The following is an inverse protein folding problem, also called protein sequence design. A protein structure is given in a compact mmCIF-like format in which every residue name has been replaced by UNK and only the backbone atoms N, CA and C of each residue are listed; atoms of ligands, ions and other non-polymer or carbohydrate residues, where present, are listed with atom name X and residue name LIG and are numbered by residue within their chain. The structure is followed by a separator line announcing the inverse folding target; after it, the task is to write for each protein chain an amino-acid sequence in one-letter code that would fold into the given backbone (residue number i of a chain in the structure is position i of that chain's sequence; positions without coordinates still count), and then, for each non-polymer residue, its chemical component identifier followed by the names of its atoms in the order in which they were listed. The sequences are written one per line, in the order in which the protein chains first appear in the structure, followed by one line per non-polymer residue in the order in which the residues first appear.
data_IF_762671459561
#
_entry.id   IF_762671459561
#
_cell.length_a   1.000
_cell.length_b   1.000
_cell.length_c   1.000
_cell.angle_alpha   90.00
_cell.angle_beta   90.00
_cell.angle_gamma   90.00
#
_symmetry.space_group_name_H-M   'P 1'
#
loop_
_entity.id
_entity.type
_entity.pdbx_description
1 polymer ?
#
# COMPACT_ATOMS: atom_id res chain seq x y z
N UNK A 1 -47.69 16.64 -59.48
CA UNK A 1 -46.60 17.05 -60.29
C UNK A 1 -45.67 17.57 -59.59
N UNK A 2 -44.82 16.98 -58.52
CA UNK A 2 -43.99 17.85 -57.20
C UNK A 2 -42.33 17.88 -57.53
N UNK A 3 -41.80 18.83 -58.01
CA UNK A 3 -40.33 18.74 -57.92
C UNK A 3 -39.86 19.47 -56.32
N UNK A 4 -39.20 18.60 -56.07
CA UNK A 4 -38.41 18.32 -54.89
C UNK A 4 -37.29 18.61 -55.51
N UNK A 5 -36.45 20.37 -54.66
CA UNK A 5 -35.08 20.29 -55.23
C UNK A 5 -33.86 19.75 -54.50
N UNK A 6 -33.14 19.15 -55.10
CA UNK A 6 -32.21 18.81 -54.28
C UNK A 6 -31.11 19.62 -54.10
N UNK A 7 -31.11 19.82 -52.55
CA UNK A 7 -29.93 20.96 -51.98
C UNK A 7 -28.47 19.48 -51.95
N UNK A 8 -27.84 19.95 -53.46
CA UNK A 8 -26.47 19.26 -53.73
C UNK A 8 -25.50 19.73 -52.71
N UNK A 9 -24.97 19.23 -52.11
CA UNK A 9 -23.88 18.85 -51.26
C UNK A 9 -23.07 20.31 -51.14
N UNK A 10 -22.80 21.20 -50.03
CA UNK A 10 -22.22 21.42 -49.99
C UNK A 10 -20.41 21.74 -50.07
N UNK A 11 -19.91 22.18 -50.76
CA UNK A 11 -18.45 21.51 -50.98
C UNK A 11 -17.41 22.14 -50.00
N UNK A 12 -16.62 21.38 -49.75
CA UNK A 12 -15.11 21.37 -48.56
C UNK A 12 -14.67 22.39 -49.17
N UNK A 13 -14.53 23.34 -48.07
CA UNK A 13 -13.33 24.57 -48.26
C UNK A 13 -12.10 23.85 -48.05
N UNK A 14 -11.78 23.12 -49.33
CA UNK A 14 -10.36 23.00 -49.65
C UNK A 14 -9.24 23.95 -49.69
N UNK A 15 -8.70 24.24 -48.29
CA UNK A 15 -7.58 25.55 -48.44
C UNK A 15 -6.51 25.38 -50.05
N UNK A 16 -6.80 24.60 -51.08
CA UNK A 16 -5.79 24.64 -51.82
C UNK A 16 -5.00 26.27 -52.64
N UNK A 17 -4.19 26.16 -51.39
CA UNK A 17 -3.02 27.09 -52.23
C UNK A 17 -1.92 27.35 -51.52
N UNK A 18 -1.67 26.20 -50.28
CA UNK A 18 -0.26 26.76 -49.83
C UNK A 18 0.58 24.88 -50.10
N UNK A 19 1.86 25.45 -50.91
CA UNK A 19 2.69 23.59 -51.21
C UNK A 19 2.14 22.81 -50.08
N UNK A 20 2.46 21.51 -51.20
CA UNK A 20 1.64 20.36 -50.50
C UNK A 20 2.54 19.46 -50.22
N UNK A 21 4.23 19.64 -50.50
CA UNK A 21 4.82 18.58 -50.06
C UNK A 21 6.04 18.36 -49.14
N UNK A 22 6.46 19.12 -48.29
CA UNK A 22 7.61 18.60 -47.65
C UNK A 22 7.87 18.47 -45.86
N UNK A 23 6.50 18.43 -45.31
CA UNK A 23 6.41 18.04 -44.34
C UNK A 23 4.76 16.96 -43.68
N UNK A 24 4.23 16.26 -44.85
CA UNK A 24 2.97 15.54 -44.10
C UNK A 24 3.54 14.24 -43.16
N UNK A 25 3.23 14.10 -41.88
CA UNK A 25 3.25 12.77 -40.99
C UNK A 25 2.29 11.84 -41.77
N UNK A 26 2.35 10.78 -41.91
CA UNK A 26 1.43 9.77 -42.38
C UNK A 26 0.12 9.79 -41.56
N UNK A 27 -0.80 9.55 -41.89
CA UNK A 27 -2.53 9.73 -40.47
C UNK A 27 -2.31 8.40 -39.81
N UNK A 28 -1.23 7.64 -40.25
CA UNK A 28 -0.82 6.38 -39.13
C UNK A 28 -0.11 6.94 -37.91
N UNK A 29 0.62 7.88 -38.18
CA UNK A 29 1.52 8.36 -37.56
C UNK A 29 0.65 9.00 -36.45
N UNK A 30 0.00 9.97 -36.84
CA UNK A 30 -0.84 11.30 -36.15
C UNK A 30 -1.86 10.39 -35.26
N UNK A 31 -2.08 9.16 -36.09
CA UNK A 31 -3.70 8.64 -34.91
C UNK A 31 -2.71 7.98 -33.63
N UNK A 32 -1.48 7.59 -34.38
CA UNK A 32 -0.28 6.77 -32.85
C UNK A 32 0.23 7.72 -31.59
N UNK A 33 0.53 9.20 -32.25
CA UNK A 33 0.58 10.44 -31.33
C UNK A 33 -0.45 11.02 -30.62
N UNK A 34 -1.43 10.83 -31.20
CA UNK A 34 -2.80 11.06 -30.53
C UNK A 34 -3.34 10.58 -29.49
N UNK A 35 -2.63 8.94 -28.97
CA UNK A 35 -2.94 8.42 -28.20
C UNK A 35 -2.05 8.18 -26.87
N UNK A 36 -1.10 9.58 -27.16
CA UNK A 36 -0.07 9.79 -26.17
C UNK A 36 -0.41 10.19 -24.91
N UNK A 37 -1.39 11.46 -25.43
CA UNK A 37 -1.93 12.41 -24.31
C UNK A 37 -2.87 11.32 -23.36
N UNK A 38 -3.45 10.73 -23.35
CA UNK A 38 -4.37 9.54 -23.46
C UNK A 38 -3.45 8.45 -22.17
N UNK A 39 -2.58 7.92 -22.90
CA UNK A 39 -1.53 6.72 -22.38
C UNK A 39 -0.62 7.60 -21.13
N UNK A 40 -0.56 8.36 -21.73
CA UNK A 40 0.41 9.97 -20.12
C UNK A 40 -0.69 9.59 -19.28
N UNK A 41 -1.77 10.29 -19.45
CA UNK A 41 -2.99 10.40 -18.19
C UNK A 41 -3.06 9.14 -17.87
N UNK A 42 -3.23 7.74 -18.44
CA UNK A 42 -3.68 6.65 -18.03
C UNK A 42 -2.40 5.60 -16.47
N UNK A 43 -1.72 5.65 -17.77
CA UNK A 43 -0.26 5.36 -17.08
C UNK A 43 -0.19 6.05 -16.03
N UNK A 44 0.08 6.96 -15.95
CA UNK A 44 0.07 7.79 -14.05
C UNK A 44 -1.04 7.11 -13.51
N UNK A 45 -2.42 7.77 -13.65
CA UNK A 45 -3.63 6.87 -13.29
C UNK A 45 -3.75 6.07 -12.58
N UNK A 46 -3.05 5.01 -13.33
CA UNK A 46 -2.89 3.54 -12.94
C UNK A 46 -1.96 2.92 -11.47
N UNK A 47 -1.04 3.93 -11.99
CA UNK A 47 0.10 3.94 -11.05
C UNK A 47 -0.52 4.50 -9.29
N UNK A 48 -1.26 5.54 -9.08
CA UNK A 48 -1.98 5.93 -8.49
C UNK A 48 -3.17 5.25 -8.06
N UNK A 49 -4.28 4.48 -8.89
CA UNK A 49 -4.91 3.47 -8.34
C UNK A 49 -4.08 1.91 -7.86
N UNK A 50 -3.44 1.59 -8.32
CA UNK A 50 -2.62 0.92 -7.50
C UNK A 50 -1.98 0.74 -6.08
N UNK A 51 -1.31 2.18 -6.15
CA UNK A 51 -0.87 2.64 -5.04
C UNK A 51 -1.85 2.85 -3.49
N UNK A 52 -2.97 3.43 -4.64
CA UNK A 52 -3.97 4.00 -3.19
C UNK A 52 -5.02 2.29 -3.01
N UNK A 53 -4.62 1.22 -3.34
CA UNK A 53 -5.42 0.44 -3.55
C UNK A 53 -4.74 -0.98 -2.41
N UNK A 54 -3.35 -0.65 -3.15
CA UNK A 54 -1.99 -2.07 -2.43
C UNK A 54 -0.78 -0.88 -1.86
N UNK A 55 -1.21 -0.18 -0.50
CA UNK A 55 -0.38 1.07 0.00
C UNK A 55 0.60 -0.21 0.72
N UNK A 56 1.15 -1.39 0.46
CA UNK A 56 2.02 -1.88 0.99
C UNK A 56 3.54 -2.03 -0.18
N UNK A 57 2.83 -1.18 -1.13
CA UNK A 57 3.81 -1.12 -2.00
C UNK A 57 4.47 0.26 -2.33
N UNK A 58 3.80 1.28 -2.05
CA UNK A 58 3.78 2.52 -1.94
C UNK A 58 4.26 3.23 -0.42
N UNK A 59 5.70 3.84 -0.57
CA UNK A 59 6.24 4.34 0.70
C UNK A 59 5.58 5.72 1.27
N UNK A 60 4.02 5.64 1.03
CA UNK A 60 3.14 6.65 1.61
C UNK A 60 3.54 7.94 1.07
N UNK A 61 3.98 9.12 1.19
CA UNK A 61 4.24 10.58 1.22
C UNK A 61 5.73 10.74 0.55
N UNK A 62 6.36 10.02 1.69
CA UNK A 62 8.14 9.87 0.81
C UNK A 62 8.08 8.86 -0.19
N UNK A 63 7.35 8.54 -1.07
CA UNK A 63 7.27 7.82 -2.54
C UNK A 63 7.82 8.61 -3.49
N UNK A 64 9.07 8.51 -3.61
CA UNK A 64 9.82 9.90 -4.78
C UNK A 64 8.83 9.94 -6.21
N UNK A 65 8.50 8.59 -6.49
CA UNK A 65 8.32 8.42 -7.79
C UNK A 65 6.57 8.54 -7.79
N UNK A 66 6.08 8.43 -7.02
CA UNK A 66 4.71 9.29 -6.56
C UNK A 66 4.72 10.52 -6.47
N UNK A 67 5.22 11.44 -5.96
CA UNK A 67 5.63 12.87 -5.53
C UNK A 67 5.95 13.18 -7.05
N UNK A 68 7.30 12.84 -7.62
CA UNK A 68 7.07 13.81 -9.10
C UNK A 68 6.15 13.30 -10.04
N UNK A 69 4.99 12.06 -9.85
CA UNK A 69 3.73 12.48 -10.78
C UNK A 69 2.89 13.06 -10.33
N UNK A 70 2.51 13.28 -8.65
CA UNK A 70 1.36 13.35 -8.25
C UNK A 70 0.61 14.80 -8.88
N UNK A 71 1.24 15.87 -9.38
CA UNK A 71 0.52 16.95 -9.85
C UNK A 71 -0.56 16.66 -11.50
N UNK A 72 0.18 15.10 -12.12
CA UNK A 72 -0.80 15.04 -13.55
C UNK A 72 -2.35 13.92 -12.70
N UNK A 73 -1.93 13.44 -11.31
CA UNK A 73 -2.44 12.46 -11.09
C UNK A 73 -3.58 12.87 -10.99
N UNK A 74 -5.06 11.92 -10.90
CA UNK A 74 -6.34 12.37 -10.32
C UNK A 74 -6.53 12.80 -8.90
N UNK A 75 -7.13 13.48 -8.78
CA UNK A 75 -7.56 13.94 -7.14
C UNK A 75 -8.48 12.82 -6.23
N UNK A 76 -9.47 12.08 -7.06
CA UNK A 76 -9.89 11.06 -7.34
C UNK A 76 -9.13 10.00 -6.18
N UNK A 77 -8.11 9.87 -6.35
CA UNK A 77 -7.09 9.12 -5.59
C UNK A 77 -6.54 9.57 -4.31
N UNK A 78 -6.63 11.18 -4.06
CA UNK A 78 -6.85 11.30 -2.47
C UNK A 78 -7.86 11.56 -1.83
N UNK A 79 -8.76 11.17 -2.06
CA UNK A 79 -10.57 11.22 -1.04
C UNK A 79 -10.37 10.26 0.24
N UNK A 80 -9.97 9.56 0.23
CA UNK A 80 -9.83 8.38 1.33
C UNK A 80 -9.34 8.66 2.34
N UNK A 81 -9.09 9.68 3.14
CA UNK A 81 -8.28 10.85 4.31
C UNK A 81 -7.21 10.79 4.58
N UNK A 82 -6.60 10.67 3.52
CA UNK A 82 -5.03 11.23 3.43
C UNK A 82 -4.63 11.74 2.13
N UNK A 83 -4.46 13.39 2.32
CA UNK A 83 -3.95 14.01 0.94
C UNK A 83 -2.51 13.13 0.72
N UNK A 84 -2.26 12.48 0.09
CA UNK A 84 -0.98 11.78 -0.90
C UNK A 84 0.31 12.56 -0.94
N UNK A 85 -0.65 13.97 -1.87
CA UNK A 85 0.62 14.89 -2.21
C UNK A 85 0.08 16.42 -2.34
N UNK A 86 0.67 17.14 -1.32
CA UNK A 86 -0.17 18.41 -2.03
C UNK A 86 -0.11 18.92 -3.04
N UNK A 87 0.66 18.43 -4.16
CA UNK A 87 0.67 18.78 -5.40
C UNK A 87 -0.45 18.46 -6.15
N UNK A 88 -1.39 17.24 -5.86
CA UNK A 88 -2.27 16.46 -6.52
C UNK A 88 -3.78 17.00 -6.56
N UNK A 89 -3.94 17.71 -7.53
CA UNK A 89 -5.44 18.51 -7.99
C UNK A 89 -6.69 17.66 -8.38
N UNK A 90 -7.17 18.52 -8.78
CA UNK A 90 -8.11 18.27 -10.08
C UNK A 90 -7.81 18.58 -11.37
N UNK A 91 -6.83 19.14 -11.98
CA UNK A 91 -6.49 18.75 -12.96
C UNK A 91 -5.82 17.78 -13.57
N UNK A 92 -5.70 16.79 -12.61
CA UNK A 92 -4.88 15.50 -13.33
C UNK A 92 -6.27 14.57 -13.59
N UNK A 93 -7.70 15.07 -13.34
CA UNK A 93 -8.66 14.30 -13.37
C UNK A 93 -9.26 14.65 -14.86
N UNK A 94 -9.58 15.94 -15.34
CA UNK A 94 -9.39 17.13 -16.36
C UNK A 94 -8.65 16.35 -17.16
N UNK A 95 -7.21 16.44 -16.88
CA UNK A 95 -6.35 16.01 -18.04
C UNK A 95 -6.66 14.58 -19.04
N UNK A 96 -7.25 13.58 -17.76
CA UNK A 96 -7.61 12.52 -18.34
C UNK A 96 -8.66 12.36 -19.38
N UNK A 97 -9.82 13.45 -19.07
CA UNK A 97 -10.82 13.18 -20.04
C UNK A 97 -10.02 14.01 -21.02
N UNK A 98 -9.84 14.85 -21.31
CA UNK A 98 -9.21 15.52 -22.50
C UNK A 98 -8.50 14.78 -22.94
N UNK A 99 -7.38 14.24 -22.41
CA UNK A 99 -6.43 13.34 -23.51
C UNK A 99 -7.67 12.39 -23.79
N UNK A 100 -8.53 11.51 -23.54
CA UNK A 100 -9.14 9.98 -23.95
C UNK A 100 -10.26 11.26 -25.11
N UNK A 101 -10.69 12.06 -24.61
CA UNK A 101 -11.44 12.98 -25.70
C UNK A 101 -10.91 13.32 -26.91
N UNK A 102 -9.70 13.79 -27.19
CA UNK A 102 -8.50 13.76 -28.43
C UNK A 102 -8.39 12.12 -28.76
N UNK A 103 -8.35 11.56 -28.61
CA UNK A 103 -7.80 10.01 -28.70
C UNK A 103 -9.19 9.45 -29.18
N UNK A 104 -10.54 10.04 -28.64
CA UNK A 104 -11.70 9.48 -29.13
C UNK A 104 -12.05 10.38 -30.60
N UNK A 105 -11.94 11.36 -30.45
CA UNK A 105 -12.46 12.41 -31.08
C UNK A 105 -11.77 12.55 -32.51
N UNK A 106 -10.73 12.38 -32.24
CA UNK A 106 -9.56 12.58 -33.71
C UNK A 106 -9.98 11.38 -34.70
N UNK A 107 -10.52 10.06 -33.84
CA UNK A 107 -11.10 9.09 -34.97
C UNK A 107 -12.52 8.95 -35.59
N UNK A 108 -13.13 10.21 -35.17
CA UNK A 108 -14.71 10.60 -35.43
C UNK A 108 -14.61 10.99 -36.68
N UNK A 109 -15.61 10.23 -37.75
CA UNK A 109 -15.61 10.62 -39.21
C UNK A 109 -17.00 12.01 -39.43
N UNK A 110 -17.14 12.99 -38.31
CA UNK A 110 -17.95 13.56 -38.58
C UNK A 110 -16.92 15.27 -37.95
N UNK A 111 -17.26 16.16 -39.52
CA UNK A 111 -16.57 17.10 -39.21
C UNK A 111 -16.23 17.99 -37.91
N UNK A 112 -17.99 18.07 -37.75
CA UNK A 112 -17.84 18.77 -35.96
C UNK A 112 -16.63 18.37 -35.05
N UNK A 113 -16.55 17.06 -35.20
CA UNK A 113 -15.74 16.68 -33.98
C UNK A 113 -14.39 17.16 -33.87
N UNK A 114 -14.03 17.40 -35.57
CA UNK A 114 -12.55 18.38 -35.68
C UNK A 114 -12.87 19.55 -35.16
N UNK A 115 -13.41 19.93 -35.26
CA UNK A 115 -14.09 21.71 -34.52
C UNK A 115 -13.66 21.66 -33.22
N UNK A 116 -14.57 20.72 -32.20
CA UNK A 116 -14.48 20.14 -31.22
C UNK A 116 -13.16 20.06 -30.30
N UNK A 117 -12.13 19.58 -31.29
CA UNK A 117 -10.70 18.73 -30.85
C UNK A 117 -9.93 20.30 -30.07
N UNK A 118 -10.26 21.20 -31.35
CA UNK A 118 -9.63 22.71 -30.95
C UNK A 118 -10.00 22.95 -29.37
N UNK A 119 -11.42 23.44 -29.34
CA UNK A 119 -11.39 23.76 -27.62
C UNK A 119 -10.80 23.00 -26.43
N UNK A 120 -10.85 21.32 -26.97
CA UNK A 120 -10.48 20.08 -25.96
C UNK A 120 -9.32 20.61 -25.36
N UNK A 121 -8.33 20.27 -26.70
CA UNK A 121 -6.81 20.64 -26.90
C UNK A 121 -6.45 21.71 -25.98
N UNK A 122 -7.04 23.38 -26.54
CA UNK A 122 -6.52 24.53 -25.16
C UNK A 122 -7.08 24.25 -24.28
N UNK A 123 -7.94 23.59 -23.75
CA UNK A 123 -8.11 23.52 -22.36
C UNK A 123 -7.21 22.78 -21.76
N UNK A 124 -6.58 21.59 -22.10
CA UNK A 124 -5.83 20.74 -21.55
C UNK A 124 -4.84 21.46 -21.60
N UNK A 125 -3.92 22.20 -22.32
CA UNK A 125 -2.85 22.98 -22.84
C UNK A 125 -2.94 24.40 -22.06
N UNK A 126 -4.03 25.04 -21.68
CA UNK A 126 -4.18 25.91 -20.36
C UNK A 126 -3.94 24.70 -19.00
N UNK A 127 -4.57 24.10 -18.97
CA UNK A 127 -4.01 23.03 -17.31
C UNK A 127 -2.74 22.97 -17.45
N UNK A 128 -2.48 22.12 -18.00
CA UNK A 128 -0.84 22.01 -17.91
C UNK A 128 -0.25 23.28 -17.93
N UNK A 129 0.04 24.27 -18.30
CA UNK A 129 0.49 25.70 -17.86
C UNK A 129 0.00 25.97 -16.59
N UNK A 130 -0.93 25.88 -15.81
CA UNK A 130 -1.51 26.48 -14.68
C UNK A 130 -1.08 25.47 -14.08
N UNK A 131 -0.91 23.93 -14.11
CA UNK A 131 0.00 22.81 -13.00
C UNK A 131 1.23 23.28 -13.13
N UNK A 132 2.21 24.23 -14.02
CA UNK A 132 3.62 23.75 -13.97
C UNK A 132 3.93 25.12 -13.50
N UNK A 133 2.94 26.61 -13.35
CA UNK A 133 3.02 27.93 -12.88
C UNK A 133 2.95 27.64 -11.36
N UNK A 134 1.82 26.75 -10.84
CA UNK A 134 1.75 26.50 -9.66
C UNK A 134 2.69 25.49 -8.87
N UNK A 135 3.19 24.71 -9.59
CA UNK A 135 4.32 23.97 -9.44
C UNK A 135 6.09 24.74 -8.98
N UNK A 136 5.94 25.82 -10.14
CA UNK A 136 6.86 27.12 -9.62
C UNK A 136 6.75 28.01 -8.90
N UNK A 137 5.70 28.64 -8.74
CA UNK A 137 5.03 29.09 -7.46
C UNK A 137 5.60 28.67 -6.33
N UNK A 138 5.63 27.52 -6.08
CA UNK A 138 5.43 26.32 -4.99
C UNK A 138 6.84 26.29 -4.60
N UNK A 139 8.12 26.53 -5.29
CA UNK A 139 9.27 26.24 -5.25
C UNK A 139 9.70 24.69 -5.65
N UNK A 140 8.62 23.62 -6.35
CA UNK A 140 8.98 22.55 -5.70
C UNK A 140 8.99 21.76 -7.60
N UNK A 141 9.63 22.29 -8.49
CA UNK A 141 9.95 22.12 -9.50
C UNK A 141 10.47 20.51 -10.18
N UNK A 142 11.60 20.67 -9.07
CA UNK A 142 12.71 19.35 -8.88
C UNK A 142 12.19 18.09 -8.37
N UNK A 143 11.08 18.52 -7.26
CA UNK A 143 10.14 17.52 -6.82
C UNK A 143 9.11 16.52 -7.78
N UNK A 144 9.00 17.58 -9.27
CA UNK A 144 7.77 17.03 -9.51
C UNK A 144 8.54 17.45 -11.23
N UNK A 145 9.74 17.28 -11.65
CA UNK A 145 10.26 17.47 -12.66
C UNK A 145 9.69 16.44 -13.71
N UNK A 146 9.07 15.13 -13.40
CA UNK A 146 8.85 13.84 -14.29
C UNK A 146 7.57 14.95 -14.89
N UNK A 147 6.72 15.02 -14.19
CA UNK A 147 5.60 15.57 -14.21
C UNK A 147 5.55 16.49 -15.25
N UNK A 148 6.00 17.87 -15.11
CA UNK A 148 6.23 18.72 -15.97
C UNK A 148 6.73 18.60 -17.34
N UNK A 149 7.68 17.26 -17.33
CA UNK A 149 8.27 16.81 -18.80
C UNK A 149 6.84 15.99 -19.57
N UNK A 150 6.25 15.17 -18.89
CA UNK A 150 5.20 14.77 -19.59
C UNK A 150 4.02 15.46 -19.40
N UNK A 151 3.76 16.06 -18.66
CA UNK A 151 2.77 17.56 -19.44
C UNK A 151 3.25 17.99 -20.46
N UNK A 152 4.88 18.77 -20.30
CA UNK A 152 5.16 19.40 -21.48
C UNK A 152 4.65 18.36 -23.09
N UNK A 153 5.28 17.25 -23.06
CA UNK A 153 5.01 16.16 -24.40
C UNK A 153 3.33 15.88 -24.41
N UNK A 154 2.79 15.86 -23.24
CA UNK A 154 1.49 15.97 -23.34
C UNK A 154 0.76 17.24 -24.64
N UNK A 155 1.48 18.38 -24.11
CA UNK A 155 0.64 19.48 -24.78
C UNK A 155 1.41 19.52 -26.07
N UNK A 156 2.84 18.92 -26.14
CA UNK A 156 3.35 19.14 -27.74
C UNK A 156 2.29 17.96 -28.25
N UNK A 157 1.83 16.65 -28.39
CA UNK A 157 1.59 16.03 -28.71
C UNK A 157 -0.20 16.29 -29.15
N UNK A 158 -0.93 16.71 -27.93
CA UNK A 158 -2.06 17.19 -28.45
C UNK A 158 -2.46 18.23 -29.30
N UNK A 159 -1.48 19.31 -29.15
CA UNK A 159 -1.66 20.45 -29.91
C UNK A 159 -0.91 19.93 -31.74
N UNK A 160 0.21 19.34 -31.59
CA UNK A 160 0.50 18.60 -33.46
C UNK A 160 -0.58 17.94 -33.45
N UNK A 161 -1.37 17.21 -33.00
CA UNK A 161 -2.29 16.15 -33.46
C UNK A 161 -3.88 17.12 -33.52
N UNK A 162 -3.91 18.42 -32.72
CA UNK A 162 -5.17 18.93 -33.26
C UNK A 162 -4.80 19.71 -34.45
N UNK A 163 -3.83 20.24 -34.60
CA UNK A 163 -3.30 20.90 -36.10
C UNK A 163 -3.48 20.29 -37.35
N UNK A 164 -2.71 19.02 -37.10
CA UNK A 164 -2.79 17.78 -38.32
C UNK A 164 -3.96 17.37 -38.43
N UNK A 165 -4.85 17.71 -37.72
CA UNK A 165 -6.41 16.86 -37.71
C UNK A 165 -7.14 17.61 -39.12
N UNK A 166 -6.62 18.93 -39.04
CA UNK A 166 -7.19 19.93 -39.73
C UNK A 166 -7.08 19.48 -41.37
N UNK A 167 -5.91 19.12 -41.43
CA UNK A 167 -5.13 18.91 -42.86
C UNK A 167 -5.31 17.68 -43.38
N UNK A 168 -6.27 16.26 -42.80
CA UNK A 168 -6.20 15.06 -43.14
C UNK A 168 -7.38 15.14 -43.91
N UNK A 169 -7.82 14.73 -44.50
CA UNK A 169 -9.36 14.14 -45.18
C UNK A 169 -9.86 13.16 -44.33
N UNK A 170 -11.31 13.38 -44.07
CA UNK A 170 -12.14 12.55 -43.02
C UNK A 170 -12.15 10.98 -43.93
N UNK A 171 -12.45 11.08 -45.03
CA UNK A 171 -12.80 9.82 -46.13
C UNK A 171 -10.85 8.78 -46.11
N UNK A 172 -10.02 9.12 -45.69
CA UNK A 172 -8.80 8.37 -45.57
C UNK A 172 -8.41 8.10 -44.75
N UNK A 173 -9.77 8.16 -43.45
CA UNK A 173 -8.96 7.64 -42.12
C UNK A 173 -9.38 5.80 -42.41
N UNK A 174 -8.02 5.41 -41.79
CA UNK A 174 -7.91 3.80 -41.87
C UNK A 174 -9.18 3.12 -41.19
N UNK A 175 -9.65 1.81 -41.98
CA UNK A 175 -10.87 1.22 -40.80
C UNK A 175 -10.64 1.02 -39.51
N UNK A 176 -11.07 0.85 -38.30
CA UNK A 176 -11.03 1.38 -37.14
C UNK A 176 -11.00 -0.71 -36.75
N UNK A 177 -9.31 -0.90 -36.58
CA UNK A 177 -8.22 -2.10 -36.47
C UNK A 177 -9.45 -2.98 -35.38
N UNK A 178 -9.20 -3.76 -35.19
CA UNK A 178 -10.35 -5.06 -34.54
C UNK A 178 -9.37 -4.68 -32.90
N UNK A 179 -9.62 -4.65 -32.03
CA UNK A 179 -9.79 -4.13 -30.65
C UNK A 179 -8.35 -5.41 -30.12
N UNK A 180 -6.59 -4.69 -30.22
CA UNK A 180 -6.25 -5.82 -29.97
C UNK A 180 -6.44 -6.81 -28.56
N UNK A 181 -5.68 -7.57 -28.65
CA UNK A 181 -6.18 -8.37 -26.91
C UNK A 181 -5.38 -8.06 -26.37
N UNK A 182 -3.72 -7.96 -26.88
CA UNK A 182 -2.13 -7.49 -25.85
C UNK A 182 -2.57 -6.36 -25.04
N UNK A 183 -3.26 -5.42 -24.86
CA UNK A 183 -3.26 -4.59 -23.81
C UNK A 183 -4.10 -5.31 -22.43
N UNK A 184 -4.95 -6.02 -23.03
CA UNK A 184 -5.79 -6.68 -22.17
C UNK A 184 -5.23 -8.02 -21.07
N UNK A 185 -4.41 -8.57 -22.00
CA UNK A 185 -3.27 -9.42 -21.93
C UNK A 185 -2.21 -9.01 -20.86
N UNK A 186 -1.38 -8.12 -21.33
CA UNK A 186 -0.51 -7.38 -20.26
C UNK A 186 -1.19 -6.57 -19.11
N UNK A 187 -2.45 -6.03 -19.19
CA UNK A 187 -3.07 -6.04 -17.67
C UNK A 187 -3.28 -7.21 -16.97
N UNK A 188 -3.84 -7.63 -17.53
CA UNK A 188 -3.83 -9.29 -16.37
C UNK A 188 -2.44 -9.91 -16.46
N UNK A 189 -1.64 -9.91 -17.54
CA UNK A 189 -0.44 -10.62 -16.57
C UNK A 189 0.51 -9.74 -15.81
N UNK A 190 0.26 -8.36 -15.49
CA UNK A 190 0.81 -7.32 -14.54
C UNK A 190 -0.19 -7.55 -13.06
N UNK A 191 0.27 -8.74 -12.52
CA UNK A 191 -0.26 -9.10 -11.32
C UNK A 191 -0.45 -8.02 -10.48
N UNK A 192 0.31 -7.05 -10.14
CA UNK A 192 -0.57 -5.71 -9.27
C UNK A 192 -1.81 -4.98 -9.77
N UNK A 193 -1.74 -5.09 -11.07
CA UNK A 193 -3.20 -4.16 -10.96
C UNK A 193 -4.85 -4.85 -11.01
N UNK A 194 -4.57 -6.39 -11.84
CA UNK A 194 -5.80 -7.34 -11.32
C UNK A 194 -5.58 -7.29 -9.86
N UNK A 195 -5.08 -7.76 -9.25
CA UNK A 195 -5.10 -6.98 -7.46
C UNK A 195 -5.49 -6.16 -6.92
N UNK A 196 -5.42 -4.66 -7.48
CA UNK A 196 -5.83 -3.53 -7.43
C UNK A 196 -7.32 -3.49 -7.49
N UNK A 197 -7.78 -4.13 -8.25
CA UNK A 197 -8.97 -4.21 -8.88
C UNK A 197 -9.70 -5.06 -8.12
N UNK A 198 -9.18 -6.12 -7.78
CA UNK A 198 -10.24 -7.08 -7.26
C UNK A 198 -10.27 -6.45 -5.75
N UNK A 199 -9.07 -5.98 -4.97
CA UNK A 199 -9.24 -5.22 -3.65
C UNK A 199 -10.48 -4.05 -3.92
N UNK A 200 -10.35 -3.50 -4.57
CA UNK A 200 -11.19 -2.00 -5.32
C UNK A 200 -12.81 -2.20 -4.93
N UNK A 201 -13.54 -3.51 -5.70
CA UNK A 201 -14.34 -4.13 -5.46
C UNK A 201 -14.74 -5.17 -4.24
N UNK A 202 -13.89 -5.67 -3.97
CA UNK A 202 -13.93 -7.16 -3.07
C UNK A 202 -14.03 -7.13 -1.76
N UNK A 203 -12.96 -6.15 -1.45
CA UNK A 203 -12.52 -5.67 -0.13
C UNK A 203 -11.80 -4.47 0.33
N UNK A 204 -13.02 -3.49 0.01
CA UNK A 204 -12.39 -2.41 0.31
C UNK A 204 -11.95 -2.16 2.19
N UNK A 205 -12.17 -2.48 3.00
CA UNK A 205 -12.12 -2.43 4.42
C UNK A 205 -10.15 -3.29 4.25
N UNK A 206 -10.11 -4.15 3.79
CA UNK A 206 -8.74 -4.90 3.86
C UNK A 206 -7.95 -3.30 2.94
N UNK A 207 -7.94 -2.45 2.51
CA UNK A 207 -7.36 -1.35 2.35
C UNK A 207 -7.00 -0.96 3.38
N UNK A 208 -8.26 -0.18 4.05
CA UNK A 208 -7.83 0.61 5.21
C UNK A 208 -7.14 0.08 6.27
N UNK A 209 -7.47 -0.92 6.56
CA UNK A 209 -6.41 -2.18 7.42
C UNK A 209 -5.07 -2.08 7.09
N UNK A 210 -4.51 -1.99 5.91
CA UNK A 210 -3.32 -2.10 4.72
C UNK A 210 -2.95 -1.13 5.07
N UNK A 211 -3.61 0.06 5.25
CA UNK A 211 -3.12 1.82 5.34
C UNK A 211 -2.32 1.84 6.30
N UNK A 212 -3.11 0.97 7.77
CA UNK A 212 -2.77 1.60 9.25
C UNK A 212 -1.01 0.54 9.30
N UNK A 213 -1.05 -0.11 8.92
CA UNK A 213 0.25 -0.84 8.81
C UNK A 213 1.21 -0.46 7.31
N UNK A 214 0.58 -0.06 7.02
CA UNK A 214 2.12 0.91 6.33
C UNK A 214 2.88 1.83 6.63
N UNK A 215 2.81 2.17 7.43
CA UNK A 215 3.78 3.16 8.48
C UNK A 215 5.02 2.71 7.78
N UNK A 216 5.85 3.71 7.35
CA UNK A 216 7.50 3.31 7.28
C UNK A 216 8.32 2.48 8.40
N UNK A 217 8.80 1.54 7.81
CA UNK A 217 9.55 0.68 8.87
C UNK A 217 8.92 -0.58 9.76
N UNK A 218 7.54 -0.68 9.04
CA UNK A 218 6.46 -2.03 9.83
C UNK A 218 7.24 -2.92 9.76
N UNK A 219 7.33 -4.07 10.28
CA UNK A 219 7.73 -5.32 9.69
C UNK A 219 6.51 -6.05 9.08
N UNK A 220 5.45 -5.26 9.76
CA UNK A 220 4.32 -5.91 9.61
C UNK A 220 3.48 -5.32 7.84
N UNK A 221 4.30 -4.41 7.67
CA UNK A 221 3.90 -3.68 5.85
C UNK A 221 2.60 -4.72 4.49
N UNK A 222 4.01 -5.68 5.25
CA UNK A 222 2.75 -6.63 3.97
C UNK A 222 2.26 -7.66 4.91
N UNK A 223 1.96 -7.97 6.00
CA UNK A 223 1.09 -8.80 5.90
C UNK A 223 -0.37 -8.59 5.79
N UNK A 224 -0.82 -7.65 4.92
CA UNK A 224 -2.44 -7.28 4.50
C UNK A 224 -2.00 -7.55 3.13
N UNK A 225 -0.66 -8.23 2.13
CA UNK A 225 -0.62 -8.09 1.18
C UNK A 225 -0.68 -9.91 0.95
N UNK A 226 0.41 -10.61 1.85
CA UNK A 226 0.94 -11.93 1.84
C UNK A 226 -0.53 -12.63 2.47
N UNK A 227 -1.22 -13.04 1.66
CA UNK A 227 -2.70 -13.56 2.48
C UNK A 227 -3.62 -14.60 1.60
N UNK A 228 -4.13 -15.08 1.96
CA UNK A 228 -4.98 -16.57 1.46
C UNK A 228 -6.15 -15.97 0.32
N UNK A 229 -6.77 -14.95 0.65
CA UNK A 229 -7.58 -13.65 0.31
C UNK A 229 -6.91 -13.35 -1.57
N UNK A 230 -5.39 -13.36 -0.87
CA UNK A 230 -4.56 -12.39 -2.56
C UNK A 230 -4.97 -13.00 -3.90
N UNK A 231 -4.50 -14.18 -4.15
CA UNK A 231 -4.84 -14.98 -4.89
C UNK A 231 -6.07 -14.96 -5.52
N UNK A 232 -7.32 -15.15 -4.77
CA UNK A 232 -9.05 -15.07 -5.25
C UNK A 232 -9.42 -13.46 -5.50
N UNK A 233 -8.68 -12.36 -4.58
CA UNK A 233 -8.49 -11.15 -5.01
C UNK A 233 -8.41 -10.62 -6.20
N UNK A 234 -6.33 -11.76 -7.05
CA UNK A 234 -6.31 -11.27 -8.38
C UNK A 234 -7.24 -11.73 -9.66
N UNK A 235 -7.53 -13.04 -9.10
CA UNK A 235 -8.50 -13.89 -9.92
C UNK A 235 -9.75 -12.94 -10.31
N UNK A 236 -10.86 -12.20 -9.31
CA UNK A 236 -11.67 -11.51 -9.09
C UNK A 236 -11.26 -10.49 -10.19
N UNK A 237 -10.35 -9.66 -9.14
CA UNK A 237 -9.98 -8.43 -10.26
C UNK A 237 -9.78 -8.51 -12.04
N UNK A 238 -9.22 -10.06 -12.14
CA UNK A 238 -8.94 -10.35 -14.18
C UNK A 238 -10.41 -10.71 -14.38
N UNK A 239 -11.23 -11.02 -13.89
CA UNK A 239 -12.72 -11.23 -14.00
C UNK A 239 -13.33 -10.13 -14.35
N UNK A 240 -13.32 -8.97 -13.25
CA UNK A 240 -13.84 -7.38 -13.28
C UNK A 240 -13.08 -6.81 -14.93
N UNK A 241 -11.42 -6.66 -14.78
CA UNK A 241 -10.84 -6.37 -16.27
C UNK A 241 -11.50 -6.87 -17.44
N UNK A 242 -11.71 -8.45 -17.91
CA UNK A 242 -12.33 -9.19 -18.48
C UNK A 242 -13.85 -8.87 -18.93
N UNK A 243 -14.54 -8.90 -17.88
CA UNK A 243 -15.69 -8.01 -18.13
C UNK A 243 -15.87 -6.78 -18.65
N UNK A 244 -14.85 -6.03 -18.04
CA UNK A 244 -14.77 -4.29 -18.33
C UNK A 244 -14.70 -4.04 -19.77
N UNK A 245 -13.81 -5.60 -20.81
CA UNK A 245 -13.10 -5.29 -21.56
C UNK A 245 -14.40 -6.14 -22.45
N UNK A 246 -15.11 -6.71 -21.96
CA UNK A 246 -16.32 -7.48 -22.86
C UNK A 246 -17.59 -6.61 -23.08
N UNK A 247 -18.05 -5.99 -22.08
CA UNK A 247 -18.57 -4.94 -22.25
C UNK A 247 -18.67 -3.76 -23.23
N UNK A 248 -16.99 -3.40 -23.15
CA UNK A 248 -16.85 -1.86 -24.06
C UNK A 248 -16.64 -2.48 -25.62
N UNK A 249 -16.91 -4.34 -25.84
CA UNK A 249 -16.64 -4.60 -26.80
C UNK A 249 -17.97 -4.51 -27.51
N UNK A 250 -19.14 -4.54 -26.54
CA UNK A 250 -20.85 -4.66 -26.69
C UNK A 250 -21.06 -3.12 -27.42
N UNK A 251 -20.91 -2.22 -27.25
CA UNK A 251 -20.58 -0.65 -27.71
C UNK A 251 -20.94 -0.50 -29.43
N UNK A 252 -21.66 -0.01 -29.29
CA UNK A 252 -21.94 0.28 -30.95
C UNK A 252 -20.34 1.09 -31.62
N UNK A 253 -20.72 0.24 -32.93
CA UNK A 253 -19.54 0.93 -33.42
C UNK A 253 -18.61 -0.05 -33.44
N UNK A 254 -18.33 -1.22 -32.67
CA UNK A 254 -17.24 -2.30 -31.98
C UNK A 254 -17.77 -3.53 -32.07
N UNK A 255 -19.32 -3.59 -32.48
CA UNK A 255 -19.45 -5.23 -32.17
C UNK A 255 -19.12 -5.72 -33.02
N UNK A 256 -18.64 -7.27 -32.78
CA UNK A 256 -17.97 -8.26 -33.29
C UNK A 256 -18.76 -8.76 -34.14
N UNK A 257 -18.40 -9.10 -35.52
CA UNK A 257 -19.38 -9.89 -36.82
C UNK A 257 -19.49 -10.92 -36.35
N UNK A 258 -18.93 -11.92 -34.91
CA UNK A 258 -19.57 -13.05 -34.54
C UNK A 258 -20.88 -12.58 -33.83
N UNK A 259 -21.75 -13.90 -33.46
CA UNK A 259 -23.22 -13.36 -32.78
C UNK A 259 -22.74 -12.60 -31.58
N UNK A 260 -23.63 -11.68 -31.31
CA UNK A 260 -23.30 -11.04 -29.59
C UNK A 260 -23.78 -11.62 -28.91
N UNK A 261 -24.57 -12.75 -29.10
CA UNK A 261 -25.36 -14.07 -28.12
C UNK A 261 -23.87 -14.82 -27.50
N UNK A 262 -22.46 -15.23 -28.35
CA UNK A 262 -21.10 -15.75 -27.45
C UNK A 262 -20.73 -14.48 -26.97
N UNK A 263 -20.68 -13.33 -26.76
CA UNK A 263 -20.24 -12.23 -25.90
C UNK A 263 -21.22 -12.11 -24.70
N UNK A 264 -22.37 -12.43 -25.11
CA UNK A 264 -23.28 -12.12 -23.98
C UNK A 264 -23.04 -12.87 -22.90
N UNK A 265 -23.16 -14.35 -23.49
CA UNK A 265 -22.74 -15.72 -22.62
C UNK A 265 -21.65 -15.55 -22.08
N UNK A 266 -20.47 -15.30 -22.92
CA UNK A 266 -19.09 -15.42 -21.88
C UNK A 266 -19.32 -14.40 -20.83
N UNK A 267 -20.03 -12.95 -21.18
CA UNK A 267 -20.19 -11.90 -19.97
C UNK A 267 -21.21 -12.31 -18.79
N UNK A 268 -22.39 -12.85 -19.21
CA UNK A 268 -22.83 -13.60 -17.96
C UNK A 268 -22.56 -14.85 -17.04
N UNK A 269 -21.57 -15.66 -17.92
CA UNK A 269 -20.74 -16.94 -17.30
C UNK A 269 -19.37 -16.42 -16.43
N UNK A 270 -19.10 -14.93 -16.55
CA UNK A 270 -17.96 -14.57 -16.42
C UNK A 270 -18.48 -13.90 -15.16
N UNK A 271 -19.69 -12.84 -14.98
CA UNK A 271 -20.63 -12.53 -13.95
C UNK A 271 -20.49 -13.16 -12.91
N UNK A 272 -21.59 -14.61 -13.13
CA UNK A 272 -21.73 -15.51 -12.49
C UNK A 272 -20.45 -16.26 -11.78
N UNK A 273 -19.66 -16.30 -12.12
CA UNK A 273 -17.94 -16.81 -12.10
C UNK A 273 -17.50 -15.82 -10.70
N UNK A 274 -17.83 -14.29 -11.42
CA UNK A 274 -17.32 -12.96 -10.21
C UNK A 274 -17.78 -13.67 -8.99
N UNK A 275 -19.39 -13.41 -8.78
CA UNK A 275 -19.91 -14.07 -8.17
C UNK A 275 -19.54 -14.66 -6.63
N UNK A 276 -19.27 -16.10 -7.20
CA UNK A 276 -18.71 -16.93 -6.52
C UNK A 276 -17.11 -16.88 -6.22
N UNK A 277 -16.39 -16.64 -6.82
CA UNK A 277 -14.56 -16.09 -6.47
C UNK A 277 -14.71 -14.78 -6.01
N UNK A 278 -15.36 -13.44 -6.31
CA UNK A 278 -15.40 -12.43 -5.69
C UNK A 278 -16.24 -12.37 -4.21
N UNK A 279 -17.17 -13.30 -3.87
CA UNK A 279 -18.39 -13.42 -2.45
C UNK A 279 -16.82 -14.41 -1.71
N UNK A 280 -16.31 -15.12 -2.29
CA UNK A 280 -15.17 -16.20 -1.57
C UNK A 280 -14.14 -15.38 -0.85
N UNK A 281 -13.33 -14.31 -1.57
CA UNK A 281 -12.60 -13.03 -2.17
C UNK A 281 -12.67 -12.40 -0.46
N UNK A 282 -14.21 -11.60 -0.61
CA UNK A 282 -14.62 -11.02 -0.03
C UNK A 282 -14.71 -11.29 1.78
N UNK A 283 -15.03 -12.55 1.62
CA UNK A 283 -14.93 -13.44 3.25
C UNK A 283 -13.50 -13.58 3.91
N UNK A 284 -12.57 -13.99 3.19
CA UNK A 284 -11.19 -14.45 3.10
C UNK A 284 -10.67 -12.73 3.88
N UNK A 285 -11.16 -11.92 3.05
CA UNK A 285 -10.47 -10.48 3.12
C UNK A 285 -11.21 -9.89 4.74
N UNK A 286 -12.22 -10.13 4.70
CA UNK A 286 -13.28 -9.63 5.90
C UNK A 286 -12.32 -10.09 7.35
N UNK A 287 -12.29 -11.95 7.04
CA UNK A 287 -11.59 -12.69 7.94
C UNK A 287 -10.31 -11.86 8.39
N UNK A 288 -9.27 -11.78 7.41
CA UNK A 288 -7.86 -11.23 7.43
C UNK A 288 -7.58 -9.66 8.06
N UNK A 289 -8.77 -8.50 7.64
CA UNK A 289 -8.72 -7.43 8.34
C UNK A 289 -9.24 -7.85 9.73
N UNK A 290 -10.55 -8.47 10.23
CA UNK A 290 -10.53 -8.43 11.03
C UNK A 290 -9.18 -9.09 12.26
N UNK A 291 -8.24 -9.99 11.69
CA UNK A 291 -7.17 -10.77 11.94
C UNK A 291 -6.27 -9.74 12.40
N UNK A 292 -6.21 -8.56 11.27
CA UNK A 292 -5.30 -7.43 11.38
C UNK A 292 -5.74 -6.61 12.06
N UNK A 293 -7.26 -6.28 12.62
CA UNK A 293 -7.22 -5.07 13.86
C UNK A 293 -7.23 -6.25 15.14
N UNK A 294 -7.47 -6.83 15.36
CA UNK A 294 -7.71 -7.79 16.58
C UNK A 294 -6.62 -9.01 16.66
N UNK A 295 -6.16 -9.74 16.25
CA UNK A 295 -5.56 -10.90 16.26
C UNK A 295 -4.01 -10.61 16.41
N UNK A 296 -3.55 -11.70 16.91
CA UNK A 296 -2.26 -12.11 17.18
C UNK A 296 -0.65 -11.76 16.27
N UNK A 297 0.09 -10.69 16.22
CA UNK A 297 0.77 -10.74 14.68
C UNK A 297 2.33 -11.79 15.19
N UNK A 298 2.17 -12.17 16.06
CA UNK A 298 3.14 -13.54 16.72
C UNK A 298 3.94 -14.07 15.66
N UNK A 299 2.80 -14.85 15.06
CA UNK A 299 3.08 -16.13 14.44
C UNK A 299 4.04 -15.64 12.77
N UNK A 300 3.61 -14.42 12.87
CA UNK A 300 3.91 -14.10 11.15
C UNK A 300 4.91 -12.90 11.40
N UNK A 301 5.69 -13.26 12.49
CA UNK A 301 7.00 -12.40 13.01
C UNK A 301 8.24 -12.80 12.58
N UNK A 302 9.16 -12.93 11.56
CA UNK A 302 10.00 -13.40 10.93
C UNK A 302 11.21 -13.12 12.14
N UNK A 303 11.73 -13.92 12.91
CA UNK A 303 12.66 -13.39 14.03
C UNK A 303 12.54 -12.86 15.21
N UNK A 304 11.59 -13.20 16.13
CA UNK A 304 11.16 -13.43 17.11
C UNK A 304 11.76 -14.34 18.23
N UNK A 305 12.38 -13.16 19.35
CA UNK A 305 13.04 -14.03 20.30
C UNK A 305 11.79 -14.55 21.55
N UNK A 306 11.15 -13.73 22.17
CA UNK A 306 10.11 -14.30 22.81
C UNK A 306 8.84 -13.22 22.48
N UNK A 307 7.63 -13.35 23.18
CA UNK A 307 6.72 -12.67 22.75
C UNK A 307 5.75 -12.80 24.00
N UNK A 308 5.01 -11.87 24.26
CA UNK A 308 3.76 -11.39 25.57
C UNK A 308 2.62 -11.04 24.77
N UNK A 309 1.41 -12.17 25.52
CA UNK A 309 0.43 -11.61 25.17
C UNK A 309 -0.14 -11.18 26.37
N UNK A 310 -1.21 -9.79 26.28
CA UNK A 310 -2.00 -9.05 27.47
C UNK A 310 -3.18 -9.95 26.98
N UNK A 311 -3.68 -10.77 28.24
CA UNK A 311 -5.43 -10.29 28.14
C UNK A 311 -6.18 -9.76 28.78
N UNK A 312 -7.15 -9.68 27.61
CA UNK A 312 -8.34 -8.22 27.75
C UNK A 312 -9.60 -8.34 26.66
N UNK A 313 -10.33 -7.45 26.85
CA UNK A 313 -11.61 -7.09 26.06
C UNK A 313 -10.75 -6.38 24.84
N UNK A 314 -11.21 -6.97 23.48
CA UNK A 314 -10.66 -5.63 22.58
C UNK A 314 -9.56 -6.34 21.58
N UNK A 315 -8.69 -5.39 21.06
CA UNK A 315 -7.62 -5.93 19.81
C UNK A 315 -6.65 -5.74 20.79
N UNK A 316 -5.96 -7.33 20.57
CA UNK A 316 -4.77 -7.93 21.30
C UNK A 316 -3.81 -7.62 21.07
N UNK A 317 -3.12 -6.75 22.27
CA UNK A 317 -1.88 -6.09 22.59
C UNK A 317 -0.94 -7.22 23.06
N UNK A 318 -0.03 -7.45 21.89
CA UNK A 318 1.52 -7.98 22.01
C UNK A 318 2.56 -7.39 22.28
N UNK A 319 3.64 -7.66 22.94
CA UNK A 319 4.98 -7.51 23.27
C UNK A 319 6.28 -7.99 22.61
N UNK A 320 7.01 -7.96 21.37
CA UNK A 320 7.60 -8.62 20.72
C UNK A 320 9.01 -8.13 21.15
N UNK A 321 10.02 -9.45 21.69
CA UNK A 321 11.45 -9.04 21.54
C UNK A 321 12.01 -9.70 20.20
N UNK A 322 12.58 -8.95 19.38
CA UNK A 322 13.27 -9.56 18.02
C UNK A 322 14.42 -9.07 17.76
N UNK A 323 14.99 -9.32 16.63
CA UNK A 323 16.73 -8.78 16.23
C UNK A 323 17.25 -9.11 16.62
N UNK A 324 18.74 -9.08 16.28
CA UNK A 324 19.95 -9.64 16.14
C UNK A 324 20.13 -9.48 17.68
N UNK A 325 20.52 -10.61 18.42
CA UNK A 325 20.91 -10.46 19.73
C UNK A 325 19.25 -9.75 20.50
N UNK A 326 18.38 -10.50 20.12
CA UNK A 326 17.28 -10.11 21.09
C UNK A 326 17.44 -8.55 21.91
N UNK A 327 17.16 -7.62 21.20
CA UNK A 327 17.59 -6.73 21.60
C UNK A 327 16.74 -5.33 21.01
N UNK A 328 15.74 -5.71 20.04
CA UNK A 328 14.53 -4.69 19.62
C UNK A 328 13.45 -5.11 20.42
N UNK A 329 13.02 -4.36 21.02
CA UNK A 329 11.23 -4.72 21.05
C UNK A 329 10.25 -3.73 20.41
N UNK A 330 9.29 -4.19 20.16
CA UNK A 330 7.78 -4.01 19.35
C UNK A 330 6.97 -4.32 20.07
N UNK A 331 6.23 -3.16 20.43
CA UNK A 331 5.07 -3.16 20.72
C UNK A 331 3.79 -3.24 19.96
N UNK A 332 2.28 -4.83 19.72
CA UNK A 332 1.67 -4.20 18.89
C UNK A 332 0.00 -4.15 19.48
N UNK A 333 -0.82 -3.69 18.86
CA UNK A 333 -2.16 -3.29 19.18
C UNK A 333 -3.02 -4.31 17.58
N UNK A 334 -3.55 -5.57 18.20
CA UNK A 334 -3.61 -6.18 16.85
C UNK A 334 -2.30 -6.18 15.85
N UNK A 335 -2.49 -5.88 14.64
CA UNK A 335 -0.88 -5.69 13.67
C UNK A 335 -0.28 -4.20 13.73
N UNK A 336 -1.30 -3.59 14.38
CA UNK A 336 -0.59 -2.11 14.32
C UNK A 336 0.53 -1.88 15.26
N UNK A 337 2.05 -1.50 14.96
CA UNK A 337 3.27 -1.36 15.67
C UNK A 337 2.44 -0.25 16.42
N UNK A 338 2.46 -0.45 17.76
CA UNK A 338 2.21 0.56 19.37
C UNK A 338 3.62 1.40 19.60
N UNK A 339 4.54 0.74 19.57
CA UNK A 339 6.36 1.24 19.92
C UNK A 339 7.31 0.34 18.77
N UNK A 340 8.45 0.96 19.07
CA UNK A 340 9.50 0.18 18.50
C UNK A 340 10.86 0.94 18.80
N UNK A 341 11.14 0.17 19.87
CA UNK A 341 12.38 0.61 20.94
C UNK A 341 13.43 -0.55 20.62
N UNK A 342 15.01 0.36 20.63
CA UNK A 342 15.86 -0.61 21.40
C UNK A 342 16.13 -0.51 22.48
N UNK A 343 16.31 -1.76 23.38
CA UNK A 343 16.92 -2.02 24.49
C UNK A 343 18.05 -1.70 25.16
N UNK A 344 18.98 -1.90 24.30
CA UNK A 344 20.22 -1.06 24.25
C UNK A 344 20.94 -2.58 25.25
N UNK A 345 20.39 -3.79 25.58
CA UNK A 345 20.98 -4.75 26.28
C UNK A 345 19.79 -6.31 25.88
N UNK A 346 20.67 -7.44 25.24
CA UNK A 346 19.43 -8.69 25.39
C UNK A 346 18.98 -9.09 26.39
N UNK A 347 18.17 -9.45 25.96
CA UNK A 347 16.83 -10.54 26.81
C UNK A 347 17.10 -11.82 26.06
N UNK A 348 17.90 -12.48 25.20
CA UNK A 348 17.92 -13.83 25.11
C UNK A 348 19.15 -14.08 24.29
N UNK A 349 20.35 -14.86 24.68
CA UNK A 349 20.24 -15.86 25.41
C UNK A 349 20.98 -15.63 26.93
N UNK A 350 20.55 -15.79 27.83
CA UNK A 350 20.55 -14.74 29.09
C UNK A 350 20.63 -16.02 30.34
N UNK A 351 21.91 -15.76 30.83
CA UNK A 351 22.18 -16.60 32.32
C UNK A 351 21.75 -16.17 33.64
N UNK A 352 20.86 -16.74 34.55
CA UNK A 352 20.78 -16.20 35.62
C UNK A 352 20.67 -17.83 36.29
N UNK A 353 20.82 -18.00 37.85
CA UNK A 353 20.26 -18.85 38.83
C UNK A 353 19.54 -18.20 40.02
N UNK A 354 18.64 -19.25 40.57
CA UNK A 354 17.64 -19.16 41.31
C UNK A 354 18.70 -18.70 42.41
N UNK A 355 18.15 -17.58 43.97
CA UNK A 355 18.86 -17.65 44.85
C UNK A 355 19.14 -18.80 45.70
N UNK A 356 20.43 -19.10 45.80
CA UNK A 356 20.97 -19.99 46.66
C UNK A 356 20.86 -21.98 45.44
N UNK A 357 20.26 -21.39 44.42
CA UNK A 357 19.47 -22.94 43.80
C UNK A 357 20.81 -23.19 42.47
N UNK A 358 19.72 -23.64 41.83
CA UNK A 358 20.37 -24.20 40.50
C UNK A 358 20.45 -23.04 39.02
N UNK A 359 20.84 -23.17 38.18
CA UNK A 359 20.63 -22.23 36.74
C UNK A 359 19.55 -22.04 36.32
N UNK A 360 18.79 -21.22 36.10
CA UNK A 360 17.77 -20.90 35.26
C UNK A 360 18.15 -21.53 33.58
N UNK A 361 16.90 -22.59 33.08
CA UNK A 361 17.20 -23.58 32.24
C UNK A 361 17.12 -22.25 30.89
N UNK A 362 15.64 -21.30 31.14
CA UNK A 362 14.96 -20.86 29.93
C UNK A 362 15.93 -19.97 29.14
N UNK A 363 15.79 -20.11 28.28
CA UNK A 363 16.67 -18.74 27.01
C UNK A 363 16.30 -17.26 27.32
N UNK A 364 14.94 -16.82 28.15
CA UNK A 364 14.49 -15.65 28.48
C UNK A 364 14.27 -15.79 29.91
N UNK A 365 14.77 -15.32 30.63
CA UNK A 365 13.70 -14.99 32.14
C UNK A 365 13.19 -14.02 32.26
N UNK A 366 11.58 -14.13 32.49
CA UNK A 366 10.86 -13.64 32.45
C UNK A 366 9.47 -14.02 33.30
N UNK A 367 8.65 -12.71 33.97
CA UNK A 367 7.65 -13.30 34.64
C UNK A 367 6.77 -11.98 34.31
N UNK A 368 5.45 -12.14 34.01
CA UNK A 368 4.31 -11.13 34.01
C UNK A 368 3.53 -10.83 35.09
N UNK A 369 3.25 -9.46 35.52
CA UNK A 369 2.47 -9.54 36.70
C UNK A 369 1.52 -8.00 36.54
N UNK A 370 0.54 -8.89 35.84
CA UNK A 370 -0.76 -8.13 35.24
C UNK A 370 -0.29 -7.30 33.61
N UNK A 371 0.15 -6.06 33.52
CA UNK A 371 0.45 -5.06 32.74
C UNK A 371 2.13 -4.83 32.81
N UNK A 372 2.62 -5.57 34.13
CA UNK A 372 3.50 -5.35 33.87
C UNK A 372 4.47 -6.85 33.74
N UNK A 373 5.55 -6.61 32.93
CA UNK A 373 6.23 -7.71 32.70
C UNK A 373 7.84 -7.66 32.86
N UNK A 374 8.10 -8.64 33.75
CA UNK A 374 9.53 -7.89 34.60
C UNK A 374 10.88 -9.42 33.78
N UNK A 375 12.10 -8.81 33.15
CA UNK A 375 12.94 -9.54 32.57
C UNK A 375 14.20 -9.42 33.02
N UNK A 376 15.14 -10.09 32.65
CA UNK A 376 16.54 -10.11 32.68
C UNK A 376 16.64 -9.73 31.91
N UNK A 377 17.76 -8.97 31.62
CA UNK A 377 18.65 -8.66 30.85
C UNK A 377 19.95 -8.70 30.83
N UNK A 378 20.92 -8.78 29.79
CA UNK A 378 22.34 -8.32 29.85
C UNK A 378 23.16 -7.50 28.63
N UNK A 379 23.84 -6.45 28.91
CA UNK A 379 25.07 -6.42 27.80
C UNK A 379 26.41 -6.89 27.93
N UNK A 380 26.87 -7.90 28.36
CA UNK A 380 27.47 -8.53 28.99
C UNK A 380 28.01 -9.33 27.89
N UNK A 381 29.64 -9.81 27.29
CA UNK A 381 29.87 -10.69 26.21
C UNK A 381 29.65 -12.24 26.73
N UNK A 382 29.21 -12.47 28.61
CA UNK A 382 29.26 -13.65 28.84
C UNK A 382 27.71 -14.42 29.24
N UNK A 383 26.81 -13.13 28.66
CA UNK A 383 25.28 -13.99 28.68
C UNK A 383 24.92 -13.66 30.07
N UNK A 384 25.91 -13.37 30.98
CA UNK A 384 25.04 -13.32 32.58
C UNK A 384 24.61 -12.00 32.80
N UNK A 385 23.01 -12.15 32.95
CA UNK A 385 22.25 -11.06 33.84
C UNK A 385 22.69 -9.89 34.65
N UNK A 386 22.96 -9.13 34.62
CA UNK A 386 23.54 -7.74 35.48
C UNK A 386 22.23 -6.51 35.20
N UNK A 387 20.99 -6.78 34.91
CA UNK A 387 19.89 -6.18 35.25
C UNK A 387 18.41 -7.03 34.96
N UNK A 388 17.44 -6.24 35.92
CA UNK A 388 15.93 -7.02 36.05
C UNK A 388 15.52 -5.59 35.51
N UNK A 389 14.40 -5.40 34.84
CA UNK A 389 14.00 -4.34 34.00
C UNK A 389 12.01 -4.86 34.02
N UNK A 390 11.30 -3.92 34.66
CA UNK A 390 9.97 -4.27 34.34
C UNK A 390 9.58 -2.99 33.30
N UNK A 391 8.90 -3.43 32.23
CA UNK A 391 8.35 -2.65 31.12
C UNK A 391 6.88 -2.97 31.11
N UNK A 392 6.20 -2.16 30.59
CA UNK A 392 4.55 -2.44 30.72
C UNK A 392 4.20 -2.87 29.38
N UNK A 393 3.05 -4.35 29.58
CA UNK A 393 2.77 -4.58 28.36
C UNK A 393 2.35 -3.85 27.02
N UNK A 394 1.35 -2.75 27.50
CA UNK A 394 0.83 -2.58 26.82
C UNK A 394 1.16 -1.51 25.53
N UNK A 395 2.51 -0.64 25.97
CA UNK A 395 3.24 0.11 25.06
C UNK A 395 4.79 -0.30 25.49
N UNK A 396 5.06 -0.91 25.72
CA UNK A 396 6.59 -1.33 26.18
C UNK A 396 7.44 -0.49 26.75
N UNK A 397 6.58 0.48 27.48
CA UNK A 397 7.56 1.57 28.18
C UNK A 397 7.99 1.20 29.46
N UNK A 398 9.62 1.54 29.97
CA UNK A 398 10.47 0.79 30.81
C UNK A 398 9.75 1.90 32.05
N UNK A 399 9.18 1.13 32.88
CA UNK A 399 8.54 1.48 34.57
C UNK A 399 9.81 1.74 35.15
N UNK A 400 10.31 0.73 35.46
CA UNK A 400 11.91 1.03 36.03
C UNK A 400 12.73 -0.32 36.07
N UNK A 401 13.76 0.10 36.20
CA UNK A 401 15.11 -0.90 36.01
C UNK A 401 16.24 -1.16 37.33
N UNK A 402 16.19 -2.11 37.37
CA UNK A 402 17.57 -2.60 39.11
C UNK A 402 19.22 -3.35 38.28
N UNK A 403 19.75 -2.43 38.15
CA UNK A 403 20.83 -2.63 37.76
C UNK A 403 22.02 -3.69 38.83
N UNK A 404 22.53 -4.81 38.62
CA UNK A 404 23.06 -5.22 39.13
C UNK A 404 24.57 -4.73 39.02
N UNK A 405 24.91 -4.12 40.26
CA UNK A 405 26.30 -3.73 39.83
C UNK A 405 27.59 -4.40 39.88
N UNK A 406 28.48 -4.42 39.35
CA UNK A 406 29.78 -5.08 39.60
C UNK A 406 30.57 -4.31 40.29
N UNK A 407 30.31 -4.44 41.62
CA UNK A 407 31.55 -4.22 42.20
C UNK A 407 32.62 -5.20 42.54
N UNK A 408 33.96 -4.73 41.36
CA UNK A 408 34.94 -5.16 41.53
C UNK A 408 35.42 -6.67 41.06
N UNK A 409 35.51 -6.78 40.41
CA UNK A 409 36.28 -7.56 39.75
C UNK A 409 35.98 -9.66 39.89
N UNK A 410 35.00 -9.50 40.83
CA UNK A 410 34.24 -10.74 40.76
C UNK A 410 32.99 -10.69 40.40
N UNK A 411 33.01 -11.86 38.85
CA UNK A 411 31.90 -11.90 38.04
C UNK A 411 30.87 -12.29 38.47
N UNK A 412 29.93 -11.45 39.83
CA UNK A 412 28.50 -11.40 40.33
C UNK A 412 27.63 -11.99 39.74
N UNK A 413 27.29 -12.90 39.29
CA UNK A 413 25.89 -13.53 38.32
C UNK A 413 24.74 -12.97 39.67
N UNK A 414 23.76 -12.47 38.71
CA UNK A 414 22.70 -12.09 39.13
C UNK A 414 21.91 -13.38 39.74
N UNK A 415 21.34 -13.64 40.76
CA UNK A 415 20.18 -14.61 40.83
C UNK A 415 18.74 -13.79 41.61
N UNK A 416 18.15 -14.52 40.74
CA UNK A 416 16.73 -13.96 40.24
C UNK A 416 15.65 -15.12 40.71
N UNK A 417 14.75 -14.76 41.16
CA UNK A 417 13.26 -15.23 41.46
C UNK A 417 12.02 -14.49 41.51
N UNK A 418 11.25 -14.54 40.87
CA UNK A 418 9.65 -14.25 40.20
C UNK A 418 8.95 -15.25 41.55
N UNK A 419 8.00 -14.43 42.55
CA UNK A 419 7.23 -15.40 43.33
C UNK A 419 6.08 -14.51 42.90
N UNK A 420 4.57 -15.36 43.22
CA UNK A 420 3.79 -15.00 42.99
C UNK A 420 2.56 -14.59 41.33
N UNK A 421 4.03 -15.62 40.50
CA UNK A 421 3.41 -15.16 38.95
C UNK A 421 2.24 -15.63 38.70
N UNK A 422 1.13 -14.71 37.92
CA UNK A 422 0.09 -15.42 37.76
C UNK A 422 0.20 -16.57 36.77
N UNK A 423 1.73 -16.72 35.80
CA UNK A 423 1.66 -17.78 35.09
C UNK A 423 1.78 -19.33 35.50
N UNK A 424 2.03 -19.09 37.24
CA UNK A 424 2.12 -20.30 37.95
C UNK A 424 3.51 -20.94 38.07
N UNK A 425 4.20 -21.76 38.82
CA UNK A 425 5.27 -21.41 39.05
C UNK A 425 6.13 -22.50 38.14
N UNK A 426 7.34 -21.95 37.54
CA UNK A 426 8.09 -22.78 36.56
C UNK A 426 9.72 -21.87 37.13
N UNK A 427 10.70 -23.06 37.52
CA UNK A 427 11.49 -23.05 37.99
C UNK A 427 12.53 -22.88 36.80
N UNK A 428 12.41 -23.62 35.91
CA UNK A 428 13.43 -23.22 34.76
C UNK A 428 12.72 -21.79 33.74
N UNK A 429 12.00 -21.05 34.09
CA UNK A 429 12.08 -19.64 34.18
C UNK A 429 12.02 -18.84 35.17
N UNK A 430 12.52 -19.37 36.34
CA UNK A 430 12.99 -18.50 37.28
C UNK A 430 11.63 -18.36 37.98
N UNK A 431 10.65 -18.94 37.73
CA UNK A 431 9.44 -18.38 38.74
C UNK A 431 9.25 -19.35 39.33
N UNK A 432 9.50 -19.10 40.94
CA UNK A 432 8.72 -19.90 42.06
C UNK A 432 8.67 -19.30 43.36
N UNK A 433 7.52 -20.06 44.19
CA UNK A 433 6.82 -18.88 44.76
C UNK A 433 6.94 -19.75 46.36
N UNK A 434 7.54 -19.48 47.41
CA UNK A 434 7.36 -19.79 48.64
C UNK A 434 6.48 -19.80 48.80
N UNK A 435 6.06 -20.63 49.75
CA UNK A 435 4.94 -20.70 50.73
C UNK A 435 4.37 -19.63 51.92
N UNK A 436 3.24 -19.11 51.11
CA UNK A 436 3.03 -17.15 52.03
C UNK A 436 3.27 -16.31 51.78
N UNK A 437 4.14 -16.43 50.43
CA UNK A 437 4.55 -15.46 49.64
C UNK A 437 4.00 -14.52 48.90
N UNK A 438 4.17 -13.48 48.70
CA UNK A 438 3.13 -12.82 47.82
C UNK A 438 3.67 -12.35 46.72
N UNK A 439 3.04 -11.62 45.28
CA UNK A 439 4.18 -11.18 44.35
C UNK A 439 5.14 -10.25 44.58
N UNK A 440 6.22 -10.70 44.17
CA UNK A 440 7.44 -9.98 44.66
C UNK A 440 8.71 -10.69 43.28
N UNK A 441 9.69 -9.88 42.86
CA UNK A 441 10.92 -9.85 42.22
C UNK A 441 12.15 -10.33 43.45
N UNK A 442 12.33 -11.50 43.79
CA UNK A 442 13.63 -11.56 44.41
C UNK A 442 14.76 -11.54 43.43
N UNK A 443 16.09 -10.37 43.50
CA UNK A 443 17.34 -10.59 43.09
C UNK A 443 18.13 -10.04 44.19
N UNK A 444 19.47 -11.40 43.59
CA UNK A 444 20.19 -11.32 45.13
C UNK A 444 21.83 -10.79 43.65
N UNK A 445 22.26 -9.80 43.97
CA UNK A 445 23.59 -9.26 43.27
C UNK A 445 24.74 -9.07 44.44
N UNK A 446 25.83 -10.20 44.54
CA UNK A 446 27.23 -9.89 45.35
C UNK A 446 26.96 -10.24 46.74
N UNK A 447 25.92 -11.15 46.59
CA UNK A 447 25.48 -11.62 48.32
C UNK A 447 24.45 -11.00 49.10
N UNK A 448 24.10 -9.96 48.35
CA UNK A 448 22.93 -9.03 49.06
C UNK A 448 21.23 -9.17 48.17
N UNK A 449 20.59 -9.50 48.81
CA UNK A 449 19.46 -10.00 48.66
C UNK A 449 18.68 -8.54 48.34
N UNK A 450 17.52 -8.41 47.24
CA UNK A 450 16.47 -7.52 47.84
C UNK A 450 15.49 -8.22 47.24
N UNK A 451 14.01 -7.61 47.89
CA UNK A 451 12.40 -7.95 47.27
C UNK A 451 12.03 -6.40 46.70
N UNK A 452 12.07 -6.92 45.06
CA UNK A 452 11.43 -5.97 44.79
C UNK A 452 9.87 -5.76 43.86
N UNK A 453 9.19 -5.14 44.16
CA UNK A 453 7.77 -4.67 43.71
C UNK A 453 7.45 -4.91 42.64
N UNK A 454 7.11 -6.32 41.87
CA UNK A 454 7.12 -6.15 40.13
C UNK A 454 6.38 -4.81 39.75
N UNK A 455 5.82 -4.56 39.98
CA UNK A 455 4.77 -3.25 39.71
C UNK A 455 5.85 -1.67 40.04
N UNK A 456 6.79 -1.39 40.55
CA UNK A 456 7.22 0.05 40.90
C UNK A 456 8.54 -0.21 41.09
N UNK A 457 9.38 -1.63 41.44
CA UNK A 457 10.41 -1.80 41.20
C UNK A 457 11.18 -1.16 42.87
N UNK A 458 10.37 -0.42 43.61
CA UNK A 458 10.48 -0.60 45.25
C UNK A 458 11.05 -1.88 45.92
N UNK A 459 11.81 -1.50 46.60
CA UNK A 459 12.25 -2.23 47.91
C UNK A 459 11.27 -2.42 49.00
N UNK A 460 10.76 -3.89 49.36
CA UNK A 460 9.65 -4.33 50.25
C UNK A 460 10.42 -4.83 51.28
#
# INVERSE_FOLDING_TARGET
MSTITSLSAATQPTLAGLSRDDSYLPTAKVLELSRLPMLIMVVVNVIFFVAYWLPELARGNDDPLLGQLAPLASAAFATGGEVWFATQRSTGTWLLIFGLAIAVLIRSRHWVARLILFPVAYLGAALVLVMIFGVIIRGELFGTLLSVLLGVVWVATAVTTTWRSLWQNIDDLPPRSPPRLWPLVLACVAAVIPLAVGRAVFAPDLRQAAADLAVSGSAMRWAALFTEATPRLYLAGVAVLVAGWAAWRLLPGRRPDRPAGTVVTLLVALVIGMGGIGMSAAQLAAQRTEQIRSGDPTPELLFSCVSWRQPGEGPVRTLVVHGAGCQQLSGFTGYTPSTDRALGYSVSPVKASLPGGPEITSSVISASYGDILVLAGTNRFDDKADRIVGLRITDGAELWSFPCAVESGRGASLELRFAGAPDGDDPAAGRLTERGETEAVVAVCGGVGKTLDPRTGAER
#
